data_IF_108064568563
#
_entry.id   IF_108064568563
#
_cell.length_a   1.000
_cell.length_b   1.000
_cell.length_c   1.000
_cell.angle_alpha   90.00
_cell.angle_beta   90.00
_cell.angle_gamma   90.00
#
_symmetry.space_group_name_H-M   'P 1'
#
loop_
_entity.id
_entity.type
_entity.pdbx_description
1 polymer ?
#
# COMPACT_ATOMS: atom_id res chain seq x y z
N UNK A 1 16.48 7.67 -18.68
CA UNK A 1 16.07 6.82 -19.81
C UNK A 1 15.60 6.81 -20.56
N UNK A 2 16.12 5.62 -21.57
CA UNK A 2 15.52 5.42 -23.19
C UNK A 2 14.28 4.94 -23.21
N UNK A 3 13.44 5.86 -23.22
CA UNK A 3 11.82 5.28 -23.49
C UNK A 3 11.82 4.65 -25.15
N UNK A 4 10.86 3.78 -25.61
CA UNK A 4 11.06 3.53 -26.30
C UNK A 4 9.26 2.91 -26.92
N UNK A 5 8.39 2.31 -27.93
CA UNK A 5 7.30 2.06 -28.29
C UNK A 5 7.38 0.77 -28.00
N UNK A 6 6.05 0.07 -28.57
CA UNK A 6 6.35 -1.57 -27.93
C UNK A 6 6.32 -2.44 -29.37
N UNK A 7 5.98 -1.84 -31.03
CA UNK A 7 7.22 -2.57 -31.58
C UNK A 7 8.86 -2.64 -31.82
N UNK A 8 9.49 -1.17 -31.03
CA UNK A 8 10.47 -1.21 -31.50
C UNK A 8 11.32 -1.82 -29.89
N UNK A 9 10.42 -2.13 -29.06
CA UNK A 9 10.62 -2.73 -27.72
C UNK A 9 11.20 -3.90 -27.68
N UNK A 10 10.17 -4.20 -28.64
CA UNK A 10 9.88 -5.80 -29.24
C UNK A 10 11.45 -6.55 -30.06
N UNK A 11 11.67 -5.34 -31.08
CA UNK A 11 12.36 -5.95 -31.86
C UNK A 11 13.80 -5.80 -31.45
N UNK A 12 13.85 -5.31 -30.43
CA UNK A 12 15.16 -4.69 -29.63
C UNK A 12 15.67 -6.02 -28.76
N UNK A 13 14.59 -6.69 -28.16
CA UNK A 13 14.73 -7.10 -27.30
C UNK A 13 14.45 -8.79 -28.05
N UNK A 14 14.64 -8.79 -29.22
CA UNK A 14 13.98 -9.95 -29.63
C UNK A 14 12.81 -10.95 -29.15
N UNK A 15 11.63 -10.22 -28.44
CA UNK A 15 10.13 -10.83 -27.55
C UNK A 15 9.27 -10.63 -28.74
N UNK A 16 8.04 -10.95 -28.59
CA UNK A 16 6.91 -10.79 -29.35
C UNK A 16 6.06 -9.63 -28.19
N UNK A 17 5.29 -8.48 -28.98
CA UNK A 17 5.01 -7.78 -28.29
C UNK A 17 3.66 -8.03 -27.54
N UNK A 18 3.23 -9.43 -27.78
CA UNK A 18 2.48 -10.20 -26.82
C UNK A 18 3.13 -10.47 -25.39
N UNK A 19 4.60 -10.67 -25.38
CA UNK A 19 5.16 -10.96 -24.18
C UNK A 19 5.41 -9.89 -23.33
N UNK A 20 5.87 -8.56 -23.62
CA UNK A 20 5.47 -7.07 -23.20
C UNK A 20 4.46 -6.86 -22.62
N UNK A 21 3.44 -6.84 -23.14
CA UNK A 21 2.19 -6.36 -23.20
C UNK A 21 1.34 -7.26 -21.65
N UNK A 22 2.39 -8.70 -21.56
CA UNK A 22 1.85 -9.72 -20.75
C UNK A 22 2.73 -9.11 -19.33
N UNK A 23 3.57 -8.71 -19.75
CA UNK A 23 4.74 -8.57 -18.53
C UNK A 23 3.85 -7.23 -17.66
N UNK A 24 3.61 -6.20 -19.00
CA UNK A 24 2.87 -5.06 -18.63
C UNK A 24 1.27 -5.21 -17.53
N UNK A 25 0.92 -6.36 -18.32
CA UNK A 25 -0.50 -6.81 -17.78
C UNK A 25 -0.39 -7.62 -16.43
N UNK A 26 0.75 -7.85 -16.26
CA UNK A 26 1.54 -8.23 -14.78
C UNK A 26 1.80 -7.57 -13.63
N UNK A 27 1.84 -6.47 -14.31
CA UNK A 27 2.88 -4.85 -13.21
C UNK A 27 3.54 -5.27 -13.24
N UNK A 28 5.15 -6.33 -14.03
CA UNK A 28 6.31 -6.78 -13.38
C UNK A 28 6.93 -4.96 -14.14
N UNK A 29 6.39 -4.91 -15.54
CA UNK A 29 6.98 -3.13 -15.83
C UNK A 29 5.80 -2.07 -16.18
N UNK A 30 6.32 -0.80 -15.78
CA UNK A 30 5.83 0.82 -16.25
C UNK A 30 5.36 0.93 -17.67
N UNK A 31 4.24 0.95 -18.42
CA UNK A 31 3.53 1.56 -19.47
C UNK A 31 3.26 2.84 -19.29
N UNK A 32 3.99 4.06 -20.22
CA UNK A 32 3.34 5.46 -20.44
C UNK A 32 2.08 5.15 -21.56
N UNK A 33 1.36 5.26 -21.64
CA UNK A 33 0.13 5.37 -22.81
C UNK A 33 -0.09 6.39 -23.50
N UNK A 34 0.43 6.38 -24.66
CA UNK A 34 0.62 7.84 -25.62
C UNK A 34 -1.02 8.19 -25.83
N UNK A 35 -1.27 7.32 -26.50
CA UNK A 35 -2.76 7.24 -27.05
C UNK A 35 -3.13 6.40 -27.08
N UNK A 36 -4.60 6.24 -27.83
CA UNK A 36 -5.53 5.01 -28.04
C UNK A 36 -5.00 3.27 -27.67
N UNK A 37 -3.74 3.49 -28.72
CA UNK A 37 -2.74 2.05 -29.27
C UNK A 37 -1.65 1.95 -28.85
N UNK A 38 -0.77 3.35 -28.33
CA UNK A 38 0.96 3.25 -28.68
C UNK A 38 0.90 3.74 -26.73
N UNK A 39 2.00 2.83 -26.64
CA UNK A 39 2.56 3.01 -25.10
C UNK A 39 4.26 2.71 -25.00
N UNK A 40 4.67 3.57 -24.28
CA UNK A 40 5.80 3.77 -24.13
C UNK A 40 6.62 2.94 -22.62
N UNK A 41 7.91 2.25 -23.38
CA UNK A 41 8.44 1.34 -21.93
C UNK A 41 9.81 1.50 -22.03
N UNK A 42 10.21 1.96 -20.60
CA UNK A 42 11.54 1.83 -20.22
C UNK A 42 12.95 0.86 -20.71
N UNK A 43 13.34 0.66 -22.14
CA UNK A 43 13.65 -0.49 -22.22
C UNK A 43 14.95 -1.29 -21.14
N UNK A 44 15.60 -0.34 -20.18
CA UNK A 44 16.54 -0.97 -19.07
C UNK A 44 15.58 -2.10 -18.27
N UNK A 45 14.58 -1.28 -17.74
CA UNK A 45 14.03 -2.29 -17.47
C UNK A 45 13.10 -3.59 -17.68
N UNK A 46 12.54 -3.40 -19.73
CA UNK A 46 12.43 -4.88 -20.26
C UNK A 46 13.36 -5.33 -20.59
N UNK A 47 15.06 -5.13 -20.41
CA UNK A 47 16.04 -5.91 -20.55
C UNK A 47 16.50 -7.05 -19.23
N UNK A 48 16.40 -6.42 -18.23
CA UNK A 48 16.02 -6.61 -16.73
C UNK A 48 15.62 -7.85 -16.72
N UNK A 49 14.10 -7.50 -16.82
CA UNK A 49 13.34 -8.29 -17.36
C UNK A 49 13.40 -9.91 -17.90
N UNK A 50 13.74 -9.16 -18.78
CA UNK A 50 14.24 -10.17 -19.90
C UNK A 50 15.23 -11.61 -19.87
N UNK A 51 15.99 -10.90 -19.12
CA UNK A 51 17.09 -11.69 -18.78
C UNK A 51 17.20 -11.88 -17.27
N UNK A 52 15.82 -12.48 -16.77
CA UNK A 52 15.53 -12.67 -15.80
C UNK A 52 16.67 -12.00 -14.37
N UNK A 53 16.64 -10.78 -14.81
CA UNK A 53 17.79 -9.63 -13.25
C UNK A 53 16.79 -8.85 -12.95
N UNK A 54 16.19 -9.02 -11.56
CA UNK A 54 15.63 -8.34 -10.69
C UNK A 54 16.82 -7.90 -10.18
N UNK A 55 17.20 -6.63 -10.55
CA UNK A 55 18.64 -5.82 -9.75
C UNK A 55 17.91 -5.25 -8.33
N UNK A 56 16.75 -5.05 -8.31
CA UNK A 56 16.31 -5.20 -6.84
C UNK A 56 17.20 -6.49 -5.71
N UNK A 57 17.59 -6.15 -5.01
CA UNK A 57 17.60 -6.84 -3.65
C UNK A 57 16.62 -6.31 -2.51
N UNK A 58 16.10 -7.03 -1.59
CA UNK A 58 15.46 -6.63 -0.71
C UNK A 58 16.41 -5.78 0.27
N UNK A 59 16.56 -4.22 0.87
CA UNK A 59 17.07 -4.09 1.73
C UNK A 59 15.81 -3.09 2.61
N UNK A 60 16.17 -2.78 4.10
CA UNK A 60 15.12 -2.12 4.69
C UNK A 60 15.33 -0.72 4.80
N UNK A 61 15.38 0.11 3.48
CA UNK A 61 15.48 1.50 3.70
C UNK A 61 15.42 1.81 4.88
N UNK A 62 16.82 2.86 5.10
CA UNK A 62 16.62 4.33 6.28
C UNK A 62 18.32 5.00 6.01
N UNK A 63 17.72 6.10 6.21
CA UNK A 63 18.32 7.59 6.36
C UNK A 63 19.20 7.05 7.02
N UNK A 64 20.87 7.86 7.36
CA UNK A 64 21.67 8.16 8.38
C UNK A 64 21.22 9.60 8.71
N UNK A 65 20.88 10.41 8.23
CA UNK A 65 20.35 11.81 8.76
C UNK A 65 18.84 11.96 8.76
N UNK A 66 18.99 11.85 10.60
CA UNK A 66 17.47 11.87 11.12
C UNK A 66 17.19 13.38 11.06
N UNK A 67 15.92 13.53 10.55
CA UNK A 67 15.38 15.06 10.94
C UNK A 67 14.71 15.44 12.22
N UNK A 68 14.41 17.01 12.73
CA UNK A 68 13.61 17.16 13.71
C UNK A 68 12.05 17.56 13.42
N UNK A 69 11.83 17.14 12.18
CA UNK A 69 10.45 17.20 12.06
C UNK A 69 9.36 15.76 12.81
N UNK A 70 8.39 16.30 13.28
CA UNK A 70 8.06 15.08 14.17
C UNK A 70 6.07 14.72 13.17
N UNK A 71 6.10 13.83 14.27
CA UNK A 71 4.71 12.88 13.01
C UNK A 71 4.30 12.05 14.24
N UNK A 72 3.13 12.44 14.34
CA UNK A 72 1.62 11.80 14.92
C UNK A 72 0.89 11.08 13.78
N UNK A 73 1.24 9.03 14.01
CA UNK A 73 0.55 8.82 13.39
C UNK A 73 -0.88 7.65 14.05
N UNK A 74 -1.76 7.96 13.24
CA UNK A 74 -3.44 7.62 13.75
C UNK A 74 -3.32 5.98 13.11
N UNK A 75 -4.40 4.87 13.88
CA UNK A 75 -4.39 3.79 13.34
C UNK A 75 -3.41 2.81 13.13
N UNK A 76 -2.19 3.13 13.78
CA UNK A 76 -0.98 3.20 13.43
C UNK A 76 -0.67 1.25 13.50
N UNK A 77 -1.75 0.20 13.60
CA UNK A 77 -1.44 -1.11 13.37
C UNK A 77 -0.24 -1.82 13.96
N UNK A 78 0.33 -2.34 12.99
CA UNK A 78 1.55 -3.31 14.10
C UNK A 78 3.11 -2.11 13.21
N UNK A 79 2.99 -0.97 13.48
CA UNK A 79 3.75 -0.06 12.80
C UNK A 79 4.54 0.30 11.51
N UNK A 80 3.81 -0.37 10.52
CA UNK A 80 4.56 -0.58 9.41
C UNK A 80 4.86 0.85 8.68
N UNK A 81 3.80 1.58 8.79
CA UNK A 81 4.29 2.96 8.38
C UNK A 81 4.74 4.03 9.35
N UNK A 82 4.58 3.66 10.53
CA UNK A 82 5.62 4.12 11.70
C UNK A 82 7.27 4.07 11.89
N UNK A 83 7.32 2.85 11.37
CA UNK A 83 9.05 2.42 11.04
C UNK A 83 9.25 2.72 9.63
N UNK A 84 8.74 2.97 8.34
CA UNK A 84 8.93 3.33 7.27
C UNK A 84 8.85 5.24 7.58
N UNK A 85 8.50 5.98 8.06
CA UNK A 85 8.97 6.72 8.32
C UNK A 85 9.45 7.47 9.61
N UNK A 86 9.95 6.62 10.25
CA UNK A 86 10.99 6.69 11.34
C UNK A 86 12.62 6.60 10.35
N UNK A 87 12.45 5.52 9.25
CA UNK A 87 13.35 5.20 8.61
C UNK A 87 13.56 6.17 7.85
N UNK A 88 12.45 6.85 7.66
CA UNK A 88 12.52 8.54 6.90
C UNK A 88 13.77 9.54 7.57
N UNK A 89 13.51 9.43 8.64
CA UNK A 89 13.89 10.21 9.22
C UNK A 89 13.08 11.37 10.22
N UNK A 90 11.93 11.12 10.03
CA UNK A 90 10.83 11.39 10.91
C UNK A 90 10.70 11.24 11.84
N UNK A 91 10.53 12.14 13.39
CA UNK A 91 10.55 12.06 14.85
C UNK A 91 8.78 11.74 14.84
N UNK A 92 8.71 10.31 15.09
CA UNK A 92 7.25 9.49 16.12
C UNK A 92 7.16 10.18 17.21
N UNK A 93 6.23 11.06 17.42
CA UNK A 93 5.87 11.94 18.81
C UNK A 93 4.79 10.94 19.65
N UNK A 94 3.88 10.45 18.63
CA UNK A 94 2.43 9.52 19.51
C UNK A 94 2.13 9.15 18.11
N UNK A 95 1.91 7.67 18.75
CA UNK A 95 1.31 6.48 17.49
C UNK A 95 -0.19 6.38 18.66
N UNK A 96 -1.16 6.10 17.40
CA UNK A 96 -2.78 5.92 18.74
C UNK A 96 -3.06 4.31 17.52
N UNK A 97 -3.41 3.53 18.32
CA UNK A 97 -4.30 2.10 18.00
C UNK A 97 -4.79 1.80 19.18
N UNK A 98 -6.15 0.99 18.26
CA UNK A 98 -6.80 0.40 19.64
C UNK A 98 -7.06 -1.08 19.38
N UNK A 99 -6.28 -1.51 18.92
CA UNK A 99 -5.86 -2.78 19.03
C UNK A 99 -4.86 -3.47 19.66
N UNK A 100 -4.64 -4.26 20.71
CA UNK A 100 -3.97 -4.66 22.17
C UNK A 100 -2.65 -5.04 21.42
N UNK A 101 -2.94 -6.33 20.63
CA UNK A 101 -1.65 -7.17 20.16
C UNK A 101 -0.49 -6.20 19.30
N UNK A 102 -1.55 -5.40 18.03
CA UNK A 102 -0.82 -3.66 17.50
C UNK A 102 -0.34 -3.18 18.54
N UNK A 103 -0.67 -2.84 19.80
CA UNK A 103 0.02 -1.86 20.78
C UNK A 103 0.92 -2.70 21.36
N UNK A 104 0.73 -4.00 21.70
CA UNK A 104 2.35 -4.79 22.28
C UNK A 104 3.04 -5.20 21.26
N UNK A 105 2.86 -5.27 19.97
CA UNK A 105 4.10 -5.42 18.71
C UNK A 105 4.53 -4.07 18.73
N UNK A 106 4.43 -2.79 18.98
CA UNK A 106 4.58 -1.40 18.63
C UNK A 106 5.66 -1.40 19.76
N UNK A 107 5.54 -1.86 21.21
CA UNK A 107 5.81 -1.27 22.06
C UNK A 107 7.07 -2.39 22.30
N UNK A 108 6.91 -3.37 21.50
CA UNK A 108 8.07 -4.30 22.06
C UNK A 108 9.09 -4.30 21.49
N UNK A 109 8.98 -3.20 19.88
CA UNK A 109 10.32 -3.39 19.03
C UNK A 109 10.60 -2.11 18.94
N UNK A 110 9.87 -1.05 19.58
CA UNK A 110 10.10 0.26 20.00
C UNK A 110 9.81 0.83 21.06
N UNK A 111 10.51 0.61 22.41
CA UNK A 111 9.91 0.47 23.79
C UNK A 111 9.68 2.45 23.91
N UNK A 112 10.78 3.41 23.51
CA UNK A 112 10.54 4.65 23.62
C UNK A 112 9.40 4.90 22.80
N UNK A 113 8.83 4.24 22.17
CA UNK A 113 7.39 5.17 21.16
C UNK A 113 6.09 5.28 21.97
N UNK A 114 5.73 6.34 21.96
CA UNK A 114 4.54 7.27 22.86
C UNK A 114 3.23 6.19 22.38
N UNK A 115 3.02 5.09 23.07
CA UNK A 115 1.89 4.17 22.27
C UNK A 115 0.50 4.43 22.71
N UNK A 116 -0.41 5.50 22.63
CA UNK A 116 -1.86 5.27 23.42
C UNK A 116 -2.52 4.19 23.08
N UNK A 117 -2.83 2.96 23.79
CA UNK A 117 -3.76 2.14 23.35
C UNK A 117 -5.25 2.77 24.04
N UNK A 118 -5.69 3.33 23.00
CA UNK A 118 -7.59 3.53 23.01
C UNK A 118 -8.53 4.22 21.38
N UNK A 119 -9.39 4.28 22.14
CA UNK A 119 -10.33 4.41 20.67
C UNK A 119 -10.06 6.02 20.80
N UNK A 120 -9.77 6.47 19.05
CA UNK A 120 -9.03 7.81 18.49
C UNK A 120 -10.35 8.65 19.16
N UNK A 121 -11.63 7.95 19.34
CA UNK A 121 -13.09 9.09 19.53
C UNK A 121 -12.64 10.21 21.13
N UNK A 122 -12.10 8.80 21.71
CA UNK A 122 -12.02 9.19 23.19
C UNK A 122 -10.29 10.43 23.30
N UNK A 123 -9.63 10.47 22.37
CA UNK A 123 -8.03 11.15 22.65
C UNK A 123 -8.71 12.76 22.22
N UNK A 124 -7.83 13.81 23.08
CA UNK A 124 -8.27 15.18 23.18
C UNK A 124 -6.51 15.05 22.11
N UNK A 125 -6.44 15.85 21.15
CA UNK A 125 -5.34 16.22 20.64
C UNK A 125 -4.80 18.00 20.79
N UNK A 126 -5.54 18.33 21.35
CA UNK A 126 -5.33 20.07 21.56
C UNK A 126 -3.91 20.04 22.42
N UNK A 127 -3.85 19.30 23.02
CA UNK A 127 -2.26 19.27 23.92
C UNK A 127 -0.91 19.29 22.40
N UNK A 128 -1.12 18.88 21.43
CA UNK A 128 -0.43 18.67 20.83
C UNK A 128 -0.74 20.23 19.29
N UNK A 129 -1.55 21.07 19.45
CA UNK A 129 -1.95 21.99 18.89
C UNK A 129 -0.32 22.75 18.70
N UNK A 130 0.14 23.57 17.04
CA UNK A 130 0.82 23.92 16.45
C UNK A 130 2.23 23.27 17.12
N UNK A 131 2.76 21.99 17.32
CA UNK A 131 3.45 21.09 17.91
C UNK A 131 3.92 20.34 16.91
N UNK A 132 2.85 19.93 15.90
CA UNK A 132 3.03 18.76 15.22
C UNK A 132 3.48 19.23 13.65
N UNK A 133 4.32 18.76 12.81
CA UNK A 133 5.05 19.29 11.30
C UNK A 133 4.23 17.88 10.55
N UNK A 134 3.46 16.95 10.91
CA UNK A 134 2.75 16.06 10.28
C UNK A 134 1.96 15.22 11.21
N UNK A 135 0.43 15.01 10.59
CA UNK A 135 -0.47 13.97 11.33
C UNK A 135 -0.45 13.03 9.96
N UNK A 136 -0.26 11.48 10.24
CA UNK A 136 -0.20 10.27 9.07
C UNK A 136 -1.49 9.55 9.47
N UNK A 137 -2.13 8.85 8.89
CA UNK A 137 -3.12 7.62 9.44
C UNK A 137 -3.35 6.72 7.82
N UNK A 138 -3.91 5.36 8.12
CA UNK A 138 -4.44 4.30 7.59
C UNK A 138 -5.64 4.02 8.08
N UNK A 139 -6.99 4.72 7.67
CA UNK A 139 -8.21 4.47 8.49
C UNK A 139 -8.87 3.56 7.63
N UNK A 140 -9.47 2.19 8.40
CA UNK A 140 -10.37 1.17 7.84
C UNK A 140 -11.53 1.75 6.71
N UNK A 141 -11.74 1.28 5.22
CA UNK A 141 -12.15 1.84 4.80
C UNK A 141 -14.22 1.12 5.09
N UNK A 142 -14.49 2.08 5.97
CA UNK A 142 -16.30 1.07 6.16
C UNK A 142 -16.94 1.78 5.15
N UNK A 143 -18.06 1.24 4.93
CA UNK A 143 -19.19 1.63 3.97
C UNK A 143 -19.71 2.79 4.72
N UNK A 144 -19.75 3.89 4.06
CA UNK A 144 -20.57 5.23 4.54
C UNK A 144 -21.66 4.76 4.59
N UNK A 145 -23.06 4.96 5.88
CA UNK A 145 -24.14 4.11 5.97
C UNK A 145 -25.53 5.68 5.91
N UNK A 146 -25.93 5.39 4.76
CA UNK A 146 -27.02 6.30 4.02
C UNK A 146 -27.84 6.73 5.36
N UNK A 147 -27.77 8.47 5.84
CA UNK A 147 -28.63 8.86 6.47
C UNK A 147 -28.64 10.19 5.70
N UNK A 148 -29.70 9.61 4.40
CA UNK A 148 -30.34 10.59 3.55
C UNK A 148 -30.40 11.93 2.20
N UNK A 149 -30.98 11.08 1.10
CA UNK A 149 -30.80 11.62 0.39
C UNK A 149 -30.42 13.71 0.26
N UNK A 150 -28.93 14.27 0.42
CA UNK A 150 -28.78 15.24 -0.12
C UNK A 150 -28.30 15.69 1.41
N UNK A 151 -27.61 15.57 2.08
CA UNK A 151 -26.67 16.36 3.60
C UNK A 151 -25.35 16.11 3.03
N UNK A 152 -24.76 16.40 2.39
CA UNK A 152 -23.12 16.37 2.83
C UNK A 152 -22.67 16.10 3.56
N UNK A 153 -21.57 16.76 4.46
CA UNK A 153 -20.85 16.17 5.39
C UNK A 153 -21.09 15.53 6.60
N UNK A 154 -22.67 15.77 6.73
CA UNK A 154 -23.27 14.91 7.51
C UNK A 154 -22.81 13.63 7.72
N UNK A 155 -22.86 13.28 6.68
CA UNK A 155 -22.92 11.29 6.55
C UNK A 155 -21.47 10.80 6.48
N UNK A 156 -20.09 12.01 7.07
CA UNK A 156 -19.09 11.81 7.48
C UNK A 156 -19.17 11.73 9.09
N UNK A 157 -20.22 12.04 9.86
CA UNK A 157 -19.82 12.29 10.93
C UNK A 157 -20.04 10.94 11.35
N UNK A 158 -19.04 10.46 12.19
CA UNK A 158 -19.20 8.94 13.04
C UNK A 158 -18.25 8.34 12.14
N UNK A 159 -17.93 8.32 10.74
CA UNK A 159 -16.80 7.98 10.19
C UNK A 159 -15.24 7.90 11.01
N UNK A 160 -14.24 6.70 10.62
CA UNK A 160 -12.75 7.03 11.28
C UNK A 160 -12.04 8.32 10.29
N UNK A 161 -12.44 8.37 8.98
CA UNK A 161 -12.02 9.98 9.15
C UNK A 161 -13.04 10.96 9.32
N UNK A 162 -13.87 11.23 9.74
CA UNK A 162 -14.06 12.16 10.69
C UNK A 162 -12.98 12.84 11.88
N UNK A 163 -12.87 11.25 12.69
CA UNK A 163 -11.81 11.38 13.65
C UNK A 163 -10.55 12.00 13.48
N UNK A 164 -10.25 11.50 12.19
CA UNK A 164 -8.54 12.06 11.51
C UNK A 164 -9.25 13.50 10.87
N UNK A 165 -10.00 13.69 10.62
CA UNK A 165 -9.83 15.50 10.47
C UNK A 165 -10.35 16.28 11.74
N UNK A 166 -10.91 15.86 12.57
CA UNK A 166 -10.88 16.39 13.95
C UNK A 166 -9.55 16.38 14.43
N UNK A 167 -8.41 15.59 13.99
CA UNK A 167 -7.58 15.50 14.99
C UNK A 167 -6.67 16.59 14.19
N UNK A 168 -6.64 16.78 12.73
CA UNK A 168 -6.20 18.26 12.09
C UNK A 168 -6.21 19.24 12.53
N UNK A 169 -7.91 19.76 12.95
CA UNK A 169 -8.33 21.00 13.30
C UNK A 169 -7.98 20.96 14.52
N UNK A 170 -7.44 19.88 15.84
CA UNK A 170 -6.67 20.22 17.06
C UNK A 170 -5.41 20.06 16.89
N UNK A 171 -5.04 19.75 16.05
CA UNK A 171 -3.15 19.72 16.17
C UNK A 171 -2.55 21.03 14.70
N UNK A 172 -3.48 21.04 13.74
CA UNK A 172 -3.14 22.02 12.72
C UNK A 172 -1.93 21.28 12.21
N UNK A 173 -1.82 20.17 11.85
CA UNK A 173 -0.28 19.62 11.24
C UNK A 173 0.26 21.16 9.96
N UNK A 174 1.34 20.69 9.68
CA UNK A 174 1.56 21.81 8.21
C UNK A 174 1.68 20.50 7.02
N UNK A 175 1.65 19.00 7.37
CA UNK A 175 1.15 18.38 5.84
C UNK A 175 0.31 17.39 7.16
N UNK A 176 -1.19 16.42 6.31
CA UNK A 176 -1.46 15.59 6.73
C UNK A 176 -1.01 14.25 5.58
N UNK A 177 -1.10 13.00 5.50
CA UNK A 177 -1.30 12.09 4.95
C UNK A 177 -1.76 11.00 5.83
N UNK A 178 -3.24 10.52 4.56
CA UNK A 178 -4.00 9.71 4.81
C UNK A 178 -3.74 8.34 3.63
N UNK A 179 -3.65 7.31 4.24
CA UNK A 179 -3.68 5.98 3.27
C UNK A 179 -5.27 5.23 3.67
N UNK A 180 -5.39 4.73 2.30
CA UNK A 180 -6.52 3.69 1.77
C UNK A 180 -6.13 2.51 0.81
N UNK A 181 -7.15 1.54 0.64
CA UNK A 181 -7.47 0.67 -0.57
C UNK A 181 -7.97 1.47 -1.59
N UNK A 182 -7.26 1.15 -2.90
CA UNK A 182 -7.55 1.07 -4.11
C UNK A 182 -9.19 1.63 -4.52
N UNK A 183 -9.68 0.80 -3.55
CA UNK A 183 -11.35 0.45 -3.88
C UNK A 183 -11.71 1.80 -3.37
N UNK A 184 -11.25 2.55 -2.84
CA UNK A 184 -12.10 4.34 -2.50
C UNK A 184 -12.02 5.12 -3.64
N UNK A 185 -11.68 4.92 -4.68
CA UNK A 185 -11.49 5.70 -5.78
C UNK A 185 -12.94 4.97 -6.78
N UNK A 186 -13.58 4.20 -6.40
CA UNK A 186 -15.05 3.49 -7.04
C UNK A 186 -15.62 3.42 -5.95
N UNK A 187 -15.87 3.83 -4.83
CA UNK A 187 -16.43 3.72 -3.50
C UNK A 187 -18.05 4.93 -3.98
N UNK A 188 -19.22 4.36 -4.07
CA UNK A 188 -19.94 5.17 -4.64
C UNK A 188 -19.83 6.46 -5.70
N UNK A 189 -19.16 5.29 -6.81
CA UNK A 189 -18.79 6.13 -8.18
C UNK A 189 -17.51 7.21 -8.31
N UNK A 190 -16.95 7.39 -6.72
CA UNK A 190 -15.93 8.32 -6.18
C UNK A 190 -16.50 9.38 -5.48
N UNK A 191 -17.91 9.61 -5.36
CA UNK A 191 -18.73 10.21 -4.32
C UNK A 191 -17.90 10.25 -3.07
N UNK A 192 -17.38 9.43 -2.44
CA UNK A 192 -17.14 9.56 -1.31
C UNK A 192 -15.56 9.56 -0.89
N UNK A 193 -14.21 9.50 -1.97
CA UNK A 193 -13.02 10.31 -1.92
C UNK A 193 -13.41 12.14 -2.13
N UNK A 194 -14.10 11.82 -2.93
CA UNK A 194 -15.13 13.88 -3.05
C UNK A 194 -14.96 14.31 -2.02
N UNK A 195 -16.08 13.56 -1.01
CA UNK A 195 -16.27 13.97 -0.02
C UNK A 195 -15.23 13.98 1.13
N UNK A 196 -13.81 13.48 1.33
CA UNK A 196 -12.92 13.65 1.60
C UNK A 196 -12.19 14.69 1.50
N UNK A 197 -12.04 15.09 -0.24
CA UNK A 197 -11.08 16.00 0.16
C UNK A 197 -11.94 17.41 0.09
N UNK A 198 -13.11 17.64 -0.30
CA UNK A 198 -14.04 18.42 0.39
C UNK A 198 -13.74 18.95 1.78
N UNK A 199 -14.20 17.99 2.77
CA UNK A 199 -14.46 18.18 4.06
C UNK A 199 -12.46 18.68 4.53
N UNK A 200 -11.68 18.11 3.71
CA UNK A 200 -9.83 18.62 4.39
C UNK A 200 -10.18 20.10 3.93
N UNK A 201 -10.24 20.53 2.37
CA UNK A 201 -10.72 21.53 2.22
C UNK A 201 -11.52 23.04 2.80
N UNK A 202 -12.62 22.47 3.48
CA UNK A 202 -13.04 23.48 4.50
C UNK A 202 -12.45 23.53 6.05
N UNK A 203 -11.59 22.14 6.15
CA UNK A 203 -10.84 22.71 7.74
C UNK A 203 -9.58 23.72 7.11
N UNK A 204 -9.59 24.25 5.84
CA UNK A 204 -8.17 24.46 5.49
C UNK A 204 -7.10 24.22 5.03
N UNK A 205 -6.79 22.69 4.32
CA UNK A 205 -6.15 22.08 3.87
C UNK A 205 -6.47 21.53 2.21
N UNK A 206 -5.36 22.00 1.53
CA UNK A 206 -5.04 21.75 0.05
C UNK A 206 -4.79 20.55 -0.18
N UNK A 207 -5.93 19.21 -0.65
CA UNK A 207 -5.62 17.78 -0.81
C UNK A 207 -5.45 17.33 -2.11
N UNK A 208 -4.41 16.50 -2.52
CA UNK A 208 -4.56 15.77 -3.42
C UNK A 208 -4.10 14.19 -3.40
N UNK A 209 -4.16 13.33 -4.39
CA UNK A 209 -4.03 12.10 -4.27
C UNK A 209 -3.43 11.26 -5.12
N UNK A 210 -2.85 9.82 -4.91
CA UNK A 210 -2.16 9.38 -5.92
C UNK A 210 -2.47 8.12 -5.42
N UNK A 211 -3.04 6.83 -6.37
CA UNK A 211 -2.32 5.41 -6.24
C UNK A 211 -1.60 4.89 -7.03
N UNK A 212 -0.65 4.54 -5.29
CA UNK A 212 0.90 4.16 -5.33
C UNK A 212 1.06 2.87 -5.46
N UNK A 213 1.60 2.09 -6.95
CA UNK A 213 1.96 0.73 -6.44
C UNK A 213 3.16 -0.10 -5.85
N UNK A 214 3.31 -0.48 -4.74
CA UNK A 214 4.07 -0.70 -3.49
C UNK A 214 5.65 -1.39 -4.36
N UNK A 215 5.45 -2.10 -5.34
CA UNK A 215 6.15 -3.08 -6.38
C UNK A 215 7.36 -2.18 -7.10
N UNK A 216 6.95 -1.11 -7.39
CA UNK A 216 8.29 -0.31 -7.85
C UNK A 216 8.66 0.60 -7.00
N UNK A 217 8.38 0.56 -5.28
CA UNK A 217 8.97 1.56 -4.11
C UNK A 217 10.11 0.53 -3.42
N UNK A 218 10.96 -0.05 -3.96
CA UNK A 218 11.32 -1.27 -3.08
C UNK A 218 10.44 -2.02 -2.34
N UNK A 219 9.43 -2.32 -2.74
CA UNK A 219 8.43 -3.71 -2.12
C UNK A 219 8.26 -5.21 -2.93
N UNK A 220 9.03 -5.94 -2.21
CA UNK A 220 8.36 -6.78 -3.30
C UNK A 220 7.12 -7.90 -3.25
N UNK A 221 6.31 -6.88 -3.33
CA UNK A 221 4.48 -7.33 -3.41
C UNK A 221 3.95 -6.18 -4.41
N UNK A 222 3.06 -6.70 -4.85
CA UNK A 222 2.01 -6.20 -6.22
C UNK A 222 0.63 -5.59 -5.56
N UNK A 223 1.42 -4.60 -4.58
CA UNK A 223 0.06 -4.06 -3.57
C UNK A 223 0.09 -2.46 -4.26
N UNK A 224 -1.12 -1.83 -4.34
CA UNK A 224 -1.58 -0.88 -4.41
C UNK A 224 -2.43 -0.24 -3.33
N UNK A 225 -2.26 1.10 -3.32
CA UNK A 225 -2.60 2.25 -2.16
C UNK A 225 -2.71 3.30 -2.71
N UNK A 226 -4.33 3.89 -2.56
CA UNK A 226 -4.33 5.32 -2.32
C UNK A 226 -3.89 6.14 -1.36
N UNK A 227 -2.85 7.35 -1.70
CA UNK A 227 -2.66 8.01 -0.52
C UNK A 227 -2.98 9.35 -0.94
N UNK A 228 -3.69 9.90 0.01
CA UNK A 228 -4.06 11.50 0.10
C UNK A 228 -2.76 12.25 0.99
N UNK A 229 -2.40 13.44 0.37
CA UNK A 229 -1.48 14.29 0.64
C UNK A 229 -2.19 15.74 1.00
N UNK A 230 -2.52 16.78 1.98
CA UNK A 230 -3.10 17.70 2.41
C UNK A 230 -2.14 18.55 3.37
N UNK A 231 -1.94 19.14 2.76
CA UNK A 231 -1.50 20.50 3.54
C UNK A 231 -2.04 21.92 3.52
N UNK A 232 -1.62 22.62 4.62
CA UNK A 232 -2.35 23.26 5.22
C UNK A 232 -2.19 24.99 4.18
N UNK A 233 -3.31 25.47 3.91
CA UNK A 233 -3.43 26.31 2.77
C UNK A 233 -2.30 27.44 2.93
N UNK A 234 -2.46 28.22 4.32
CA UNK A 234 -1.07 29.22 4.63
C UNK A 234 -0.38 29.18 4.50
N UNK A 235 0.00 27.96 4.23
CA UNK A 235 1.97 27.74 3.94
C UNK A 235 2.01 27.55 2.45
N UNK A 236 1.36 27.55 1.69
CA UNK A 236 1.63 27.27 0.09
C UNK A 236 2.82 26.63 -0.55
N UNK A 237 2.69 25.10 0.64
CA UNK A 237 3.21 23.71 0.41
C UNK A 237 2.32 22.86 -0.59
N UNK A 238 3.02 22.45 -1.92
CA UNK A 238 2.77 21.42 -2.36
C UNK A 238 2.71 20.08 -2.74
N UNK A 239 1.51 19.18 -2.23
CA UNK A 239 2.14 17.54 -2.48
C UNK A 239 2.63 17.25 -3.46
N UNK A 240 3.57 16.50 -2.59
CA UNK A 240 4.43 15.55 -3.67
C UNK A 240 4.86 13.79 -3.47
N UNK A 241 4.60 13.04 -4.61
CA UNK A 241 4.45 11.73 -4.39
C UNK A 241 6.06 10.81 -4.92
N UNK A 242 6.08 9.86 -4.21
CA UNK A 242 7.44 8.75 -4.37
C UNK A 242 7.65 8.77 -5.95
N UNK A 243 8.70 9.18 -6.72
CA UNK A 243 8.88 8.35 -7.80
C UNK A 243 9.20 6.84 -7.71
N UNK A 244 9.06 6.60 -8.72
CA UNK A 244 8.74 5.01 -9.11
C UNK A 244 9.91 4.56 -9.98
N UNK A 245 10.82 3.07 -8.73
CA UNK A 245 11.90 2.39 -9.53
C UNK A 245 11.95 2.08 -11.31
N UNK A 246 12.63 1.76 -11.70
CA UNK A 246 12.26 1.22 -12.92
C UNK A 246 12.69 -0.34 -12.40
N UNK A 247 12.51 -1.13 -11.54
CA UNK A 247 12.94 -2.35 -11.13
C UNK A 247 11.43 -3.08 -10.34
N UNK A 248 12.12 -4.21 -10.42
CA UNK A 248 11.01 -4.54 -8.99
C UNK A 248 12.07 -5.79 -8.17
N UNK A 249 11.45 -5.76 -7.10
CA UNK A 249 12.24 -7.39 -6.44
C UNK A 249 11.29 -8.70 -6.24
N UNK A 250 11.75 -9.70 -6.82
CA UNK A 250 11.16 -10.87 -7.02
C UNK A 250 11.08 -11.71 -5.77
N UNK A 251 9.94 -12.37 -5.65
CA UNK A 251 9.84 -13.10 -3.97
C UNK A 251 10.95 -14.32 -3.85
N UNK A 252 11.76 -14.82 -5.23
CA UNK A 252 12.72 -15.28 -4.02
C UNK A 252 13.78 -14.66 -3.66
N UNK A 253 14.29 -13.21 -4.25
CA UNK A 253 15.04 -12.41 -3.42
C UNK A 253 15.07 -11.67 -2.36
N UNK A 254 12.74 -11.78 -2.23
CA UNK A 254 12.40 -11.53 -0.35
C UNK A 254 12.90 -12.33 -0.16
N UNK A 255 13.04 -13.50 -0.19
CA UNK A 255 12.74 -14.53 1.20
C UNK A 255 14.03 -15.38 1.07
N UNK A 256 15.28 -15.30 -0.28
CA UNK A 256 16.79 -15.40 0.88
C UNK A 256 16.98 -15.13 1.75
N UNK A 257 17.60 -16.50 2.25
CA UNK A 257 18.03 -16.70 3.73
C UNK A 257 17.01 -16.58 4.83
N UNK A 258 15.39 -16.28 4.39
CA UNK A 258 14.43 -16.22 5.31
C UNK A 258 14.40 -16.68 6.90
N UNK A 259 14.28 -16.11 7.47
CA UNK A 259 14.81 -16.56 9.25
C UNK A 259 13.05 -17.59 9.37
N UNK A 260 13.21 -18.65 10.03
CA UNK A 260 12.11 -19.57 10.48
C UNK A 260 11.42 -18.90 11.32
N UNK A 261 10.20 -19.08 10.94
CA UNK A 261 9.36 -18.76 11.94
C UNK A 261 7.70 -19.17 11.73
N UNK A 262 6.87 -19.54 13.09
CA UNK A 262 5.36 -20.04 12.68
C UNK A 262 4.42 -19.67 10.92
N UNK A 263 3.91 -20.75 10.93
CA UNK A 263 2.69 -20.30 9.61
C UNK A 263 1.89 -21.16 10.06
N UNK A 264 0.57 -20.57 9.44
CA UNK A 264 -0.75 -21.64 8.98
C UNK A 264 -0.16 -22.53 8.07
N UNK A 265 -1.19 -23.90 8.52
CA UNK A 265 -1.10 -24.99 7.68
C UNK A 265 -2.38 -24.62 6.89
N UNK A 266 -2.93 -25.48 5.42
CA UNK A 266 -3.88 -25.91 5.05
C UNK A 266 -4.45 -27.25 5.76
N UNK A 267 -5.64 -26.87 5.50
CA UNK A 267 -6.49 -28.51 5.68
C UNK A 267 -6.07 -29.21 5.12
N UNK A 268 -6.54 -30.43 5.13
CA UNK A 268 -5.83 -31.70 4.03
C UNK A 268 -6.90 -31.55 2.71
N UNK A 269 -8.05 -31.34 2.86
CA UNK A 269 -8.58 -30.96 1.29
C UNK A 269 -8.16 -29.80 0.59
N UNK A 270 -7.22 -28.67 0.96
CA UNK A 270 -7.42 -27.74 0.69
C UNK A 270 -5.68 -28.08 0.17
N UNK A 271 -4.30 -28.50 0.65
CA UNK A 271 -3.38 -29.30 1.06
C UNK A 271 -3.53 -29.92 -1.01
N UNK A 272 -4.10 -31.00 -0.40
CA UNK A 272 -4.36 -31.36 -1.97
C UNK A 272 -4.69 -30.83 -3.00
N UNK A 273 -5.85 -29.81 -3.28
CA UNK A 273 -6.36 -28.77 -4.29
C UNK A 273 -5.46 -28.00 -4.42
N UNK A 274 -3.83 -27.61 -3.55
CA UNK A 274 -3.02 -26.68 -3.52
C UNK A 274 -1.80 -27.23 -4.49
N UNK A 275 -1.33 -28.74 -3.68
CA UNK A 275 -0.40 -29.37 -4.50
C UNK A 275 -0.63 -29.43 -5.85
N UNK A 276 -1.96 -29.81 -6.65
CA UNK A 276 -2.25 -29.54 -8.31
C UNK A 276 -1.75 -28.20 -9.06
N UNK A 277 -1.86 -26.90 -8.26
CA UNK A 277 -1.23 -26.02 -8.91
C UNK A 277 -0.24 -25.82 -9.07
N UNK A 278 0.69 -25.62 -10.15
CA UNK A 278 2.00 -25.07 -10.37
C UNK A 278 2.83 -23.58 -9.68
N UNK A 279 3.78 -23.11 -9.60
CA UNK A 279 4.66 -22.64 -9.38
C UNK A 279 3.75 -21.30 -9.76
N UNK A 280 3.45 -20.00 -9.88
CA UNK A 280 2.61 -19.15 -10.61
C UNK A 280 1.50 -19.06 -10.87
N UNK A 281 0.73 -19.96 -10.52
CA UNK A 281 -0.09 -20.79 -10.98
C UNK A 281 -1.74 -20.14 -10.21
N UNK A 282 -2.74 -20.76 -10.51
CA UNK A 282 -3.97 -20.30 -9.74
C UNK A 282 -5.13 -21.53 -10.27
N UNK A 283 -6.08 -21.37 -9.83
CA UNK A 283 -7.40 -22.00 -10.41
C UNK A 283 -7.79 -22.70 -11.79
N UNK A 284 -6.99 -21.99 -12.61
CA UNK A 284 -7.20 -22.78 -13.94
C UNK A 284 -6.50 -23.98 -14.66
N UNK A 285 -5.63 -24.25 -13.38
CA UNK A 285 -4.30 -25.19 -13.60
C UNK A 285 -5.12 -26.50 -12.85
N UNK A 286 -6.20 -26.15 -12.06
CA UNK A 286 -6.41 -27.10 -11.51
C UNK A 286 -7.33 -28.12 -12.45
N UNK A 287 -7.70 -29.57 -12.32
CA UNK A 287 -8.38 -30.33 -13.59
C UNK A 287 -10.22 -29.60 -13.33
N UNK A 288 -11.26 -29.72 -14.00
CA UNK A 288 -12.43 -28.97 -14.25
C UNK A 288 -13.45 -29.14 -13.45
N UNK A 289 -13.32 -30.87 -12.84
CA UNK A 289 -14.17 -31.26 -11.78
C UNK A 289 -13.90 -30.04 -10.17
N UNK A 290 -12.58 -30.29 -10.21
CA UNK A 290 -12.00 -29.35 -8.85
C UNK A 290 -12.24 -27.63 -9.10
N UNK A 291 -11.94 -27.74 -10.55
CA UNK A 291 -12.37 -26.17 -10.17
C UNK A 291 -14.13 -25.76 -9.95
N UNK A 292 -14.94 -26.69 -10.33
CA UNK A 292 -16.24 -26.37 -9.77
C UNK A 292 -16.36 -26.57 -8.40
N UNK A 293 -15.85 -27.74 -7.73
CA UNK A 293 -16.31 -27.74 -6.16
C UNK A 293 -15.12 -26.69 -5.78
N UNK A 294 -14.13 -26.16 -6.06
CA UNK A 294 -13.18 -25.36 -5.54
C UNK A 294 -13.75 -23.93 -5.16
N UNK A 295 -14.37 -23.46 -6.65
CA UNK A 295 -14.89 -21.92 -7.04
C UNK A 295 -16.29 -21.74 -6.82
N UNK A 296 -16.77 -23.14 -6.95
CA UNK A 296 -18.91 -23.14 -6.81
C UNK A 296 -19.23 -22.38 -7.49
N UNK A 297 -20.01 -21.41 -6.98
CA UNK A 297 -20.56 -20.14 -8.13
C UNK A 297 -20.10 -18.89 -8.55
N UNK A 298 -18.38 -18.86 -7.79
CA UNK A 298 -17.62 -17.65 -8.42
C UNK A 298 -17.21 -18.25 -9.68
N UNK A 299 -17.16 -19.50 -10.37
CA UNK A 299 -16.64 -19.47 -11.49
C UNK A 299 -17.94 -19.52 -12.28
N UNK A 300 -18.67 -18.85 -12.64
CA UNK A 300 -19.78 -18.21 -13.21
C UNK A 300 -19.50 -15.82 -13.46
N UNK A 301 -18.45 -15.82 -12.30
CA UNK A 301 -18.56 -14.31 -11.94
C UNK A 301 -16.97 -14.08 -12.99
N UNK A 302 -17.68 -12.40 -13.90
CA UNK A 302 -16.44 -11.95 -14.50
C UNK A 302 -15.66 -11.12 -14.01
N UNK A 303 -14.38 -11.61 -13.77
CA UNK A 303 -13.10 -10.85 -13.12
C UNK A 303 -12.78 -11.56 -11.59
N UNK A 304 -11.68 -10.83 -11.17
CA UNK A 304 -11.53 -10.65 -9.07
C UNK A 304 -11.37 -12.93 -9.06
N UNK A 305 -11.19 -13.60 -10.03
CA UNK A 305 -10.92 -15.19 -9.73
C UNK A 305 -9.70 -15.34 -9.89
N UNK A 306 -8.55 -14.49 -9.94
CA UNK A 306 -7.10 -15.00 -9.80
C UNK A 306 -6.63 -15.12 -9.03
N UNK A 307 -6.95 -14.88 -7.45
CA UNK A 307 -6.90 -15.25 -6.31
C UNK A 307 -7.01 -16.34 -6.08
N UNK A 308 -7.64 -16.95 -6.50
CA UNK A 308 -8.49 -18.35 -6.07
C UNK A 308 -6.90 -19.43 -6.08
N UNK A 309 -6.69 -20.36 -5.46
CA UNK A 309 -6.16 -21.35 -5.47
C UNK A 309 -4.75 -20.69 -6.01
N UNK A 310 -4.31 -19.50 -5.28
CA UNK A 310 -3.06 -19.02 -5.78
C UNK A 310 -1.96 -19.53 -5.51
N UNK A 311 -1.00 -19.83 -6.29
CA UNK A 311 0.60 -20.10 -6.10
C UNK A 311 1.38 -19.26 -6.52
N UNK A 312 2.18 -18.87 -5.25
CA UNK A 312 3.20 -17.31 -5.75
C UNK A 312 4.10 -17.99 -6.65
N UNK A 313 4.88 -17.25 -7.52
CA UNK A 313 5.84 -17.47 -8.55
C UNK A 313 6.92 -17.12 -8.01
N UNK A 314 8.39 -17.39 -8.23
CA UNK A 314 9.63 -17.43 -7.83
C UNK A 314 10.01 -15.58 -8.18
N UNK A 315 9.95 -15.64 -9.24
CA UNK A 315 10.28 -14.65 -10.39
C UNK A 315 9.88 -13.33 -10.27
N UNK A 316 8.79 -13.66 -9.65
CA UNK A 316 8.11 -12.05 -9.75
C UNK A 316 7.74 -11.50 -7.97
N UNK A 317 7.42 -10.72 -8.36
CA UNK A 317 6.73 -9.93 -7.15
C UNK A 317 5.60 -10.51 -6.49
N UNK A 318 5.42 -10.85 -5.07
CA UNK A 318 4.14 -11.75 -4.35
C UNK A 318 3.19 -10.95 -4.66
N UNK A 319 2.09 -11.50 -4.92
CA UNK A 319 0.36 -10.64 -4.89
C UNK A 319 0.31 -10.31 -3.37
N UNK A 320 -0.82 -8.84 -3.47
CA UNK A 320 -0.92 -9.02 -2.39
C UNK A 320 -1.38 -9.65 -1.39
N UNK A 321 -0.60 -10.12 -0.04
CA UNK A 321 -0.74 -10.29 0.82
C UNK A 321 -2.12 -10.20 1.78
N UNK A 322 -2.80 -11.35 2.57
CA UNK A 322 -3.97 -11.19 2.69
C UNK A 322 -4.22 -11.59 4.54
N UNK A 323 -4.82 -10.48 5.38
CA UNK A 323 -4.88 -10.86 6.56
C UNK A 323 -5.20 -12.56 7.35
N UNK A 324 -5.32 -13.23 5.75
CA UNK A 324 -5.96 -14.55 6.53
C UNK A 324 -5.31 -15.73 5.24
N UNK A 325 -4.22 -15.94 5.22
CA UNK A 325 -2.97 -16.48 4.58
C UNK A 325 -4.09 -18.15 3.49
N UNK A 326 -5.06 -18.91 4.79
CA UNK A 326 -5.39 -20.04 4.35
C UNK A 326 -6.73 -20.15 4.21
N UNK A 327 -7.69 -18.80 3.95
CA UNK A 327 -8.68 -18.81 3.73
C UNK A 327 -9.09 -18.67 2.31
N UNK A 328 -9.95 -19.34 1.09
CA UNK A 328 -10.28 -19.33 -0.14
C UNK A 328 -10.33 -18.31 -0.48
N UNK A 329 -10.01 -17.45 -1.90
CA UNK A 329 -9.85 -16.58 -2.48
C UNK A 329 -8.30 -15.69 -1.98
N UNK A 330 -8.42 -15.64 -0.87
CA UNK A 330 -7.23 -14.84 0.41
C UNK A 330 -5.41 -15.62 0.19
N UNK A 331 -5.83 -16.98 0.07
CA UNK A 331 -4.30 -17.62 -0.18
C UNK A 331 -3.30 -17.19 -1.00
N UNK A 332 -2.30 -17.23 -0.15
CA UNK A 332 -1.20 -17.10 -1.26
C UNK A 332 -0.28 -18.10 -0.36
N UNK A 333 -0.38 -19.10 -1.57
CA UNK A 333 0.40 -19.92 -1.55
C UNK A 333 2.09 -20.50 -1.49
N UNK A 334 2.98 -20.73 -0.80
CA UNK A 334 4.41 -21.02 -0.71
C UNK A 334 4.70 -21.15 -2.26
N UNK A 335 5.48 -20.33 -3.42
CA UNK A 335 5.97 -21.14 -4.67
C UNK A 335 6.59 -22.68 -5.04
N UNK A 336 7.14 -23.10 -4.00
CA UNK A 336 7.79 -24.63 -3.84
C UNK A 336 7.30 -25.48 -2.60
N UNK A 337 6.48 -24.78 -1.60
CA UNK A 337 5.98 -25.85 -0.90
C UNK A 337 4.53 -25.89 -0.37
N UNK A 338 3.82 -27.13 -0.42
CA UNK A 338 2.40 -26.70 -0.24
C UNK A 338 1.94 -26.13 0.95
N UNK A 339 2.09 -24.99 1.63
CA UNK A 339 1.85 -23.97 2.82
C UNK A 339 1.50 -22.90 2.16
N UNK A 340 0.40 -22.04 2.95
CA UNK A 340 0.98 -20.07 3.25
C UNK A 340 2.12 -19.91 3.36
N UNK A 341 2.78 -18.75 3.47
CA UNK A 341 4.02 -18.60 3.10
C UNK A 341 3.57 -17.92 5.35
N UNK A 342 5.23 -18.65 6.10
CA UNK A 342 5.28 -18.11 7.33
C UNK A 342 5.01 -16.68 7.92
N UNK A 343 4.81 -16.33 9.20
CA UNK A 343 4.94 -15.08 9.46
C UNK A 343 6.13 -14.32 8.56
N UNK A 344 7.10 -15.14 9.03
CA UNK A 344 8.56 -13.92 8.63
C UNK A 344 8.67 -13.66 7.61
N UNK A 345 8.22 -14.69 6.18
CA UNK A 345 7.97 -14.29 5.11
C UNK A 345 6.61 -13.30 4.71
N UNK A 346 5.93 -13.48 4.95
CA UNK A 346 4.85 -12.70 5.22
C UNK A 346 5.54 -10.90 5.55
N UNK A 347 6.17 -10.99 6.70
CA UNK A 347 6.95 -9.98 7.35
C UNK A 347 7.52 -9.11 6.09
N UNK A 348 8.77 -9.77 5.58
CA UNK A 348 9.59 -9.43 4.20
C UNK A 348 9.03 -9.17 3.14
N UNK A 349 7.84 -10.11 2.72
CA UNK A 349 7.00 -9.59 1.79
C UNK A 349 6.04 -7.53 1.83
N UNK A 350 6.19 -7.22 3.29
CA UNK A 350 5.76 -6.37 3.40
C UNK A 350 6.95 -5.54 4.08
N UNK A 351 8.29 -5.67 3.48
CA UNK A 351 9.35 -5.05 3.72
C UNK A 351 9.68 -4.64 5.45
N UNK A 352 9.64 -5.45 6.47
CA UNK A 352 9.73 -5.33 7.96
C UNK A 352 11.25 -6.19 8.07
N UNK A 353 11.92 -5.70 8.81
CA UNK A 353 13.16 -6.42 8.75
C UNK A 353 13.42 -7.39 9.64
N UNK A 354 14.25 -8.21 9.78
CA UNK A 354 13.62 -9.55 10.58
C UNK A 354 14.21 -9.90 11.78
N UNK A 355 14.32 -8.60 12.43
CA UNK A 355 13.80 -8.02 14.20
C UNK A 355 12.88 -7.58 14.64
N UNK A 356 12.29 -7.12 13.57
CA UNK A 356 10.54 -6.80 14.23
C UNK A 356 9.83 -8.03 14.44
N UNK A 357 9.66 -8.19 15.69
CA UNK A 357 8.74 -9.01 16.28
C UNK A 357 6.75 -8.68 16.14
N UNK A 358 6.13 -9.79 16.31
CA UNK A 358 4.54 -9.46 16.28
C UNK A 358 4.37 -10.61 17.07
N UNK A 359 3.33 -9.35 18.54
CA UNK A 359 2.72 -10.50 19.21
C UNK A 359 1.54 -11.12 18.74
N UNK A 360 0.55 -11.27 19.63
CA UNK A 360 -0.37 -12.00 19.89
C UNK A 360 -0.57 -13.53 18.79
N UNK A 361 -1.81 -14.05 18.73
CA UNK A 361 -1.77 -15.20 18.36
C UNK A 361 -1.44 -15.32 16.98
N UNK A 362 -1.41 -16.42 16.46
CA UNK A 362 -0.69 -16.31 14.39
C UNK A 362 -2.16 -15.70 13.69
N UNK A 363 -3.25 -15.96 13.83
CA UNK A 363 -3.93 -15.14 12.79
C UNK A 363 -3.86 -13.66 13.14
N UNK A 364 -3.79 -13.16 14.51
CA UNK A 364 -3.67 -12.08 15.03
C UNK A 364 -2.17 -11.31 14.43
N UNK A 365 -1.21 -12.08 14.19
CA UNK A 365 -0.24 -11.38 13.41
C UNK A 365 -0.20 -11.44 12.46
N UNK A 366 -0.93 -12.21 11.36
CA UNK A 366 -1.01 -12.35 9.87
C UNK A 366 -2.10 -11.47 9.46
N UNK A 367 -3.00 -10.63 10.71
CA UNK A 367 -3.59 -9.63 10.36
C UNK A 367 -3.15 -8.65 10.42
N UNK A 368 -2.08 -8.07 11.87
CA UNK A 368 -1.34 -6.83 11.75
C UNK A 368 -0.14 -7.08 10.60
N UNK A 369 0.52 -7.65 9.75
CA UNK A 369 1.09 -8.10 8.56
C UNK A 369 0.24 -7.61 7.92
N UNK A 370 -0.71 -7.97 7.00
CA UNK A 370 -1.16 -8.00 6.02
C UNK A 370 -2.54 -6.80 6.13
N UNK A 371 -2.68 -6.28 6.97
CA UNK A 371 -2.69 -4.45 6.97
C UNK A 371 -2.04 -3.49 6.65
N UNK A 372 -0.93 -3.69 7.72
CA UNK A 372 -0.16 -2.84 7.57
C UNK A 372 0.49 -2.45 5.89
N UNK A 373 0.73 -0.76 6.05
CA UNK A 373 1.57 0.17 4.96
C UNK A 373 2.90 -1.11 4.87
N UNK A 374 3.51 -1.05 3.87
CA UNK A 374 4.96 -1.99 3.64
C UNK A 374 6.11 -0.47 4.26
N UNK A 375 6.93 -1.29 5.00
CA UNK A 375 8.19 -0.21 5.79
C UNK A 375 8.63 0.79 4.39
N UNK A 376 8.94 0.04 3.78
CA UNK A 376 10.16 0.52 2.35
C UNK A 376 8.79 1.97 1.43
N UNK A 377 7.85 1.50 1.01
CA UNK A 377 6.58 2.16 0.51
C UNK A 377 6.90 3.79 1.69
N UNK A 378 6.72 3.51 2.96
CA UNK A 378 6.06 4.53 4.20
C UNK A 378 7.62 5.25 3.89
N UNK A 379 8.93 4.63 3.83
CA UNK A 379 10.01 4.84 3.84
C UNK A 379 10.27 6.38 2.37
N UNK A 380 9.84 6.01 1.24
CA UNK A 380 9.52 6.97 0.23
C UNK A 380 8.73 7.89 0.26
N UNK A 381 7.48 7.64 1.28
CA UNK A 381 6.39 9.02 1.39
C UNK A 381 7.01 9.73 2.74
N UNK A 382 7.50 8.98 3.50
CA UNK A 382 9.06 10.40 4.42
C UNK A 382 9.50 11.02 3.87
N UNK A 383 10.42 10.25 2.85
CA UNK A 383 11.68 11.61 2.25
C UNK A 383 10.63 12.91 1.42
N UNK A 384 9.20 12.21 0.33
CA UNK A 384 8.68 13.22 -0.12
C UNK A 384 8.14 14.43 0.99
N UNK A 385 7.23 13.89 2.40
CA UNK A 385 7.17 14.62 3.25
C UNK A 385 8.15 15.66 4.37
N UNK A 386 9.33 15.06 3.89
CA UNK A 386 10.57 15.74 4.61
C UNK A 386 10.60 17.05 3.40
N UNK A 387 10.77 16.59 2.00
CA UNK A 387 11.29 17.55 1.15
C UNK A 387 10.12 18.82 0.99
N UNK A 388 8.85 18.51 0.99
CA UNK A 388 7.55 19.03 1.56
C UNK A 388 7.68 20.08 2.62
N UNK A 389 8.37 19.89 3.31
CA UNK A 389 8.86 20.68 4.64
C UNK A 389 10.13 21.62 4.62
N UNK A 390 10.99 20.85 3.57
CA UNK A 390 12.17 21.84 3.22
C UNK A 390 11.70 22.57 2.42
N UNK A 391 10.94 22.77 1.46
CA UNK A 391 10.56 23.08 0.28
C UNK A 391 11.72 23.11 -0.63
N UNK A 392 12.00 21.97 -0.80
CA UNK A 392 12.78 21.32 -2.07
C UNK A 392 11.82 20.08 -3.03
N UNK A 393 11.59 21.24 -3.90
CA UNK A 393 10.44 20.34 -5.20
C UNK A 393 11.89 19.79 -6.23
N UNK A 394 12.94 19.66 -6.46
CA UNK A 394 13.74 19.36 -6.81
C UNK A 394 13.53 17.84 -8.15
N UNK A 395 12.70 17.69 -9.60
CA UNK A 395 13.06 16.41 -9.79
C UNK A 395 12.18 15.59 -9.74
N UNK A 396 10.61 15.88 -9.79
CA UNK A 396 9.58 14.78 -9.51
C UNK A 396 8.36 15.27 -9.63
N UNK A 397 7.67 14.16 -10.69
CA UNK A 397 6.16 14.05 -11.27
C UNK A 397 5.44 15.12 -10.39
N UNK A 398 4.97 16.04 -11.82
CA UNK A 398 3.11 16.77 -11.59
C UNK A 398 2.71 15.84 -11.13
N UNK A 399 1.53 15.79 -10.03
CA UNK A 399 0.90 14.44 -10.03
C UNK A 399 -0.43 14.90 -11.19
N UNK A 400 -1.08 14.06 -11.56
CA UNK A 400 -2.24 14.45 -12.12
C UNK A 400 -3.56 14.97 -11.16
N UNK A 401 -2.94 16.16 -11.07
CA UNK A 401 -3.84 17.54 -10.58
C UNK A 401 -5.13 17.44 -11.49
N UNK A 402 -6.07 16.11 -11.29
CA UNK A 402 -7.61 16.85 -11.74
C UNK A 402 -7.76 18.15 -10.98
N UNK A 403 -7.71 18.90 -11.43
CA UNK A 403 -7.89 20.21 -10.90
C UNK A 403 -9.83 20.18 -11.22
N UNK A 404 -10.42 19.99 -9.79
CA UNK A 404 -11.66 19.99 -9.73
C UNK A 404 -12.13 21.22 -10.66
N UNK A 405 -12.81 20.93 -11.93
CA UNK A 405 -13.59 21.91 -12.37
C UNK A 405 -15.22 21.76 -11.46
N UNK A 406 -15.05 22.70 -10.71
CA UNK A 406 -16.66 22.42 -9.76
C UNK A 406 -17.46 23.18 -10.79
N UNK A 407 -18.89 22.40 -11.09
CA UNK A 407 -20.05 23.21 -11.98
C UNK A 407 -20.22 24.04 -10.91
N UNK A 408 -20.30 25.50 -10.63
CA UNK A 408 -21.03 26.38 -9.67
C UNK A 408 -19.87 26.85 -8.54
N UNK A 409 -18.79 26.84 -8.88
CA UNK A 409 -17.80 27.98 -8.09
C UNK A 409 -16.81 28.65 -9.03
N UNK A 410 -17.21 29.33 -9.65
CA UNK A 410 -16.37 30.54 -10.07
C UNK A 410 -16.11 31.40 -9.42
N UNK A 411 -14.31 31.20 -9.68
CA UNK A 411 -13.63 31.72 -8.60
C UNK A 411 -13.53 33.52 -9.14
N UNK A 412 -14.23 34.55 -8.69
CA UNK A 412 -13.65 35.55 -9.10
C UNK A 412 -12.63 36.03 -8.68
#
# INVERSE_FOLDING_TARGET
MTQVNLQKAANILGVTTAEILTWQKKKLIKGQKINQVDWLFDLEQLTNLKNNQSPGELRILQTVEPTNYTVIELFAGCGGMALGLENAGLKTQLLVEINQDCVNTLRLNRPQWNVINQDIKKIKFSDFRDKIDIVAGGFPCQPFSYAGLGKGLEDLRGSLFFEFARCLQEVQPKIAMAENVRGLLSNKKGETLQLMLQALQEIGYYAAYQVLSAQFLDVPQKRERLIIIATRQDLNIKPIFPQYRNYTISLKKALENCPISLGVEYKERKKEIMSLVPAGGNWRDLPMDIQKEYMKNSLKNHGGRTGYAKRLSWDEPALTITCSPAQTQTERCHPQETRPLTVREYARVQSFPDDWQFTGNLTSQYRQIGNAVPVNMAYHLGGCLINMLQGDYLGETQPKTEQLSIPGLEVN
#
